data_IF_996678294510
#
_entry.id   IF_996678294510
#
_cell.length_a   1.000
_cell.length_b   1.000
_cell.length_c   1.000
_cell.angle_alpha   90.00
_cell.angle_beta   90.00
_cell.angle_gamma   90.00
#
_symmetry.space_group_name_H-M   'P 1'
#
loop_
_entity.id
_entity.type
_entity.pdbx_description
1 polymer ?
#
# COMPACT_ATOMS: atom_id res chain seq x y z
N UNK A 1 5.01 46.59 -1.56
CA UNK A 1 5.37 45.90 -2.61
C UNK A 1 5.48 44.59 -2.41
N UNK A 2 4.58 43.39 -2.61
CA UNK A 2 5.11 42.27 -1.92
C UNK A 2 5.27 41.46 -3.19
N UNK A 3 6.69 40.93 -2.36
CA UNK A 3 7.57 40.40 -2.92
C UNK A 3 6.81 38.84 -3.81
N UNK A 4 6.64 38.03 -4.58
CA UNK A 4 6.30 36.94 -4.43
C UNK A 4 7.70 35.79 -4.77
N UNK A 5 8.28 35.25 -4.03
CA UNK A 5 9.11 34.16 -4.03
C UNK A 5 9.01 33.22 -4.91
N UNK A 6 9.47 32.83 -5.87
CA UNK A 6 9.13 31.41 -7.28
C UNK A 6 9.87 30.15 -6.43
N UNK A 7 9.06 29.48 -6.36
CA UNK A 7 9.29 28.20 -5.82
C UNK A 7 9.66 27.25 -7.45
N UNK A 8 11.12 26.12 -6.96
CA UNK A 8 11.31 25.50 -8.49
C UNK A 8 10.56 24.47 -9.15
N UNK A 9 10.17 24.74 -10.23
CA UNK A 9 9.25 23.80 -10.30
C UNK A 9 9.38 22.00 -10.61
N UNK A 10 8.25 21.57 -10.48
CA UNK A 10 8.76 19.75 -10.11
C UNK A 10 9.81 19.64 -10.92
N UNK A 11 10.03 19.93 -12.35
CA UNK A 11 11.26 19.31 -13.53
C UNK A 11 12.46 19.57 -13.25
N UNK A 12 12.61 20.90 -11.76
CA UNK A 12 14.24 21.07 -11.50
C UNK A 12 14.62 20.33 -10.27
N UNK A 13 13.24 19.23 -9.45
CA UNK A 13 13.44 18.58 -8.88
C UNK A 13 14.46 17.07 -9.35
N UNK A 14 13.94 16.50 -10.39
CA UNK A 14 13.85 15.45 -10.67
C UNK A 14 15.58 15.24 -11.89
N UNK A 15 15.81 16.24 -12.41
CA UNK A 15 17.19 16.29 -12.91
C UNK A 15 18.65 16.18 -12.61
N UNK A 16 18.27 16.59 -11.07
CA UNK A 16 19.97 17.11 -10.38
C UNK A 16 20.54 16.15 -9.68
N UNK A 17 19.84 14.55 -10.50
CA UNK A 17 20.62 14.07 -9.76
C UNK A 17 21.40 12.76 -10.41
N UNK A 18 21.43 13.18 -11.62
CA UNK A 18 22.25 12.59 -12.40
C UNK A 18 23.60 13.32 -13.22
N UNK A 19 24.48 13.46 -12.10
CA UNK A 19 25.99 14.25 -12.78
C UNK A 19 26.67 13.05 -13.01
N UNK A 20 27.03 12.90 -14.10
CA UNK A 20 28.06 11.88 -14.66
C UNK A 20 29.18 12.95 -15.61
N UNK A 21 30.11 12.95 -15.27
CA UNK A 21 31.09 14.06 -16.26
C UNK A 21 31.48 13.76 -17.66
N UNK A 22 31.20 15.00 -18.35
CA UNK A 22 31.36 15.88 -19.83
C UNK A 22 32.15 14.72 -20.59
N UNK A 23 31.87 15.01 -22.03
CA UNK A 23 32.86 15.16 -23.02
C UNK A 23 32.01 16.54 -24.03
N UNK A 24 33.09 17.63 -24.60
CA UNK A 24 32.38 18.54 -25.48
C UNK A 24 32.54 18.11 -26.73
N UNK A 25 31.82 19.15 -27.28
CA UNK A 25 31.79 19.72 -29.12
C UNK A 25 30.50 19.12 -29.74
N UNK A 26 29.73 19.81 -30.50
CA UNK A 26 30.01 21.39 -31.35
C UNK A 26 28.60 22.00 -31.19
N UNK A 27 28.62 22.72 -32.48
CA UNK A 27 27.24 24.29 -32.35
C UNK A 27 26.13 24.07 -32.88
N UNK A 28 25.19 25.02 -33.08
CA UNK A 28 23.91 25.35 -33.09
C UNK A 28 23.26 25.83 -34.28
N UNK A 29 22.33 25.13 -34.82
CA UNK A 29 21.95 25.49 -36.02
C UNK A 29 19.89 25.99 -35.36
N UNK A 30 19.70 27.18 -35.64
CA UNK A 30 18.34 27.70 -35.58
C UNK A 30 17.40 27.30 -36.81
N UNK A 31 16.31 26.92 -36.65
CA UNK A 31 15.45 26.95 -38.21
C UNK A 31 13.83 26.05 -38.04
N UNK A 32 13.21 26.86 -38.16
CA UNK A 32 11.34 26.55 -37.42
C UNK A 32 10.95 26.07 -38.66
N UNK A 33 9.52 25.70 -37.45
CA UNK A 33 8.40 25.32 -38.52
C UNK A 33 7.88 24.21 -39.36
N UNK A 34 6.74 23.53 -38.56
CA UNK A 34 5.48 23.09 -39.07
C UNK A 34 5.92 21.62 -39.88
N UNK A 35 4.69 20.43 -39.75
CA UNK A 35 4.59 19.67 -40.58
C UNK A 35 4.40 17.96 -40.08
N UNK A 36 3.36 17.85 -39.67
CA UNK A 36 2.63 16.17 -40.22
C UNK A 36 3.52 14.88 -40.10
N UNK A 37 3.22 14.05 -39.12
CA UNK A 37 3.16 12.63 -39.74
C UNK A 37 3.67 11.88 -40.39
N UNK A 38 4.40 10.98 -39.97
CA UNK A 38 4.33 9.30 -40.83
C UNK A 38 5.12 7.90 -39.38
N UNK A 39 4.23 7.56 -39.58
CA UNK A 39 4.18 6.27 -38.32
C UNK A 39 5.87 5.82 -38.33
N UNK A 40 6.51 5.02 -37.30
CA UNK A 40 7.63 3.91 -37.22
C UNK A 40 7.00 3.28 -35.45
N UNK A 41 6.28 2.17 -36.44
CA UNK A 41 6.46 0.91 -35.09
C UNK A 41 8.23 0.41 -35.31
N UNK A 42 8.61 0.43 -34.01
CA UNK A 42 9.60 -0.21 -33.27
C UNK A 42 9.25 -0.85 -32.57
N UNK A 43 9.45 -2.62 -33.25
CA UNK A 43 9.51 -3.80 -32.05
C UNK A 43 10.39 -3.64 -30.95
N UNK A 44 10.73 -3.88 -29.74
CA UNK A 44 11.37 -4.26 -28.88
C UNK A 44 11.78 -5.71 -29.46
N UNK A 45 13.51 -5.97 -29.81
CA UNK A 45 13.95 -7.33 -29.85
C UNK A 45 14.02 -7.70 -28.39
N UNK A 46 14.65 -8.74 -28.37
CA UNK A 46 14.71 -9.46 -27.73
C UNK A 46 16.45 -9.13 -26.93
N UNK A 47 16.78 -9.13 -26.01
CA UNK A 47 18.18 -9.06 -25.72
C UNK A 47 18.44 -8.89 -24.09
N UNK A 48 18.22 -10.05 -22.87
CA UNK A 48 19.15 -9.45 -21.82
C UNK A 48 18.09 -10.62 -20.89
N UNK A 49 18.96 -11.64 -21.07
CA UNK A 49 18.78 -12.79 -19.71
C UNK A 49 19.47 -12.28 -18.35
N UNK A 50 18.59 -11.34 -17.54
CA UNK A 50 19.56 -11.32 -15.91
C UNK A 50 19.37 -12.05 -15.67
N UNK A 51 20.21 -12.31 -14.24
CA UNK A 51 19.77 -13.67 -13.44
C UNK A 51 18.89 -13.43 -12.51
N UNK A 52 18.59 -14.55 -12.34
CA UNK A 52 16.74 -14.67 -11.57
C UNK A 52 17.56 -13.66 -10.02
N UNK A 53 17.16 -13.19 -9.83
CA UNK A 53 16.77 -12.13 -8.34
C UNK A 53 16.01 -13.22 -7.56
N UNK A 54 16.34 -13.71 -6.25
CA UNK A 54 15.27 -14.65 -5.43
C UNK A 54 13.84 -14.16 -5.42
N UNK A 55 12.96 -14.43 -6.43
CA UNK A 55 11.58 -14.15 -6.11
C UNK A 55 11.20 -14.32 -4.76
N UNK A 56 10.88 -12.89 -3.92
CA UNK A 56 10.01 -13.75 -2.71
C UNK A 56 8.65 -14.14 -2.92
N UNK A 57 8.52 -15.13 -2.58
CA UNK A 57 7.35 -16.40 -3.02
C UNK A 57 6.62 -15.41 -1.74
N UNK A 58 5.93 -14.03 -3.03
CA UNK A 58 4.75 -13.52 -2.28
C UNK A 58 3.71 -14.75 -2.12
N UNK A 59 3.23 -14.87 -1.14
CA UNK A 59 1.92 -15.85 -0.80
C UNK A 59 0.77 -15.15 -2.31
N UNK A 60 0.20 -16.75 -2.74
CA UNK A 60 -1.20 -16.14 -4.15
C UNK A 60 -2.00 -15.16 -3.24
N UNK A 61 -1.86 -14.01 -4.08
CA UNK A 61 -3.24 -13.35 -3.52
C UNK A 61 -4.41 -13.93 -3.84
N UNK A 62 -4.90 -14.04 -3.27
CA UNK A 62 -6.45 -14.51 -3.10
C UNK A 62 -7.22 -13.77 -3.64
N UNK A 63 -8.59 -13.24 -4.58
CA UNK A 63 -9.28 -12.41 -5.21
C UNK A 63 -10.26 -12.43 -4.09
N UNK A 64 -10.85 -11.53 -3.94
CA UNK A 64 -12.04 -11.08 -2.98
C UNK A 64 -12.89 -10.14 -3.76
N UNK A 65 -13.90 -9.77 -3.82
CA UNK A 65 -15.16 -9.73 -4.57
C UNK A 65 -15.32 -8.30 -4.03
N UNK A 66 -15.19 -8.40 -2.86
CA UNK A 66 -16.26 -7.26 -1.74
C UNK A 66 -14.68 -6.68 -0.75
N UNK A 67 -15.18 -5.36 -0.61
CA UNK A 67 -14.04 -4.41 0.36
C UNK A 67 -14.80 -4.21 1.69
N UNK A 68 -14.40 -3.84 2.94
CA UNK A 68 -15.03 -3.35 4.31
C UNK A 68 -13.93 -2.22 4.56
N UNK A 69 -14.73 -1.39 5.12
CA UNK A 69 -13.39 -0.60 5.66
C UNK A 69 -13.50 -0.39 6.91
N UNK A 70 -13.16 -0.01 8.18
CA UNK A 70 -13.11 0.07 9.59
C UNK A 70 -12.05 0.75 9.43
N UNK A 71 -12.31 1.78 10.73
CA UNK A 71 -11.97 2.68 11.88
C UNK A 71 -11.05 1.51 13.10
N UNK A 72 -10.05 2.37 13.33
CA UNK A 72 -9.26 1.91 14.66
C UNK A 72 -9.05 3.20 15.44
N UNK A 73 -8.66 2.86 16.77
CA UNK A 73 -8.33 3.45 17.77
C UNK A 73 -6.83 3.36 17.32
N UNK A 74 -5.89 4.34 17.23
CA UNK A 74 -4.26 4.44 17.56
C UNK A 74 -3.79 3.27 18.49
N UNK A 75 -4.19 3.29 19.64
CA UNK A 75 -3.74 2.07 20.22
C UNK A 75 -4.06 0.19 19.83
N UNK A 76 -4.89 0.18 19.05
CA UNK A 76 -5.54 -0.58 18.37
C UNK A 76 -4.81 -0.99 17.18
N UNK A 77 -4.90 -0.10 16.56
CA UNK A 77 -3.80 -0.18 15.11
C UNK A 77 -2.49 -0.74 15.77
N UNK A 78 -1.97 -0.02 16.31
CA UNK A 78 -0.36 -0.58 17.14
C UNK A 78 -0.48 -1.78 17.60
N UNK A 79 -1.67 -2.75 18.23
CA UNK A 79 -1.90 -3.85 18.69
C UNK A 79 -1.80 -4.99 17.22
N UNK A 80 -2.11 -4.55 16.47
CA UNK A 80 -2.14 -5.27 15.09
C UNK A 80 -0.91 -5.54 14.52
N UNK A 81 -0.34 -3.83 14.38
CA UNK A 81 1.46 -3.85 13.87
C UNK A 81 2.10 -4.82 15.24
N UNK A 82 1.76 -4.73 16.42
CA UNK A 82 2.68 -5.76 17.45
C UNK A 82 2.71 -7.01 16.71
N UNK A 83 1.52 -7.55 16.86
CA UNK A 83 0.91 -9.14 16.56
C UNK A 83 1.78 -9.62 14.98
N UNK A 84 1.53 -8.55 14.28
CA UNK A 84 2.01 -9.11 12.65
C UNK A 84 3.33 -9.29 12.91
N UNK A 85 4.14 -8.46 13.69
CA UNK A 85 5.82 -9.01 13.76
C UNK A 85 6.19 -9.93 14.57
N UNK A 86 5.45 -9.80 15.67
CA UNK A 86 5.26 -10.93 16.35
C UNK A 86 5.40 -12.53 15.53
N UNK A 87 4.16 -12.33 14.70
CA UNK A 87 3.92 -13.83 13.88
C UNK A 87 4.90 -13.79 12.90
N UNK A 88 5.61 -12.89 12.58
CA UNK A 88 6.58 -13.17 11.77
C UNK A 88 8.21 -13.48 12.27
N UNK A 89 8.62 -12.90 13.49
CA UNK A 89 9.91 -13.09 14.46
C UNK A 89 9.72 -14.81 14.43
N UNK A 90 8.05 -14.80 15.28
CA UNK A 90 8.30 -16.44 16.20
C UNK A 90 7.59 -17.42 15.59
N UNK A 91 7.01 -16.94 14.22
CA UNK A 91 6.52 -18.55 13.67
C UNK A 91 6.40 -18.24 12.07
N UNK A 92 7.60 -16.94 11.80
CA UNK A 92 8.10 -17.21 10.22
C UNK A 92 6.87 -16.66 9.39
N UNK A 93 5.70 -16.65 10.18
CA UNK A 93 4.95 -15.48 9.06
C UNK A 93 4.43 -14.33 8.87
N UNK A 94 4.73 -14.03 7.36
CA UNK A 94 4.79 -12.94 6.84
C UNK A 94 3.25 -12.83 6.79
N UNK A 95 2.39 -12.40 6.90
CA UNK A 95 1.20 -11.38 7.31
C UNK A 95 0.96 -10.40 6.67
N UNK A 96 0.25 -9.65 5.95
CA UNK A 96 -0.33 -8.43 6.25
C UNK A 96 -1.11 -8.18 6.76
N UNK A 97 -2.37 -6.67 6.68
CA UNK A 97 -2.95 -6.82 7.75
C UNK A 97 -4.34 -7.35 7.52
N UNK A 98 -4.91 -7.01 6.53
CA UNK A 98 -6.27 -7.50 6.02
C UNK A 98 -5.79 -9.23 5.70
N UNK A 99 -5.58 -9.83 5.66
CA UNK A 99 -5.04 -11.27 5.97
C UNK A 99 -5.30 -11.62 7.32
N UNK A 100 -4.19 -10.92 8.42
CA UNK A 100 -4.76 -11.26 9.70
C UNK A 100 -6.23 -10.97 10.64
N UNK A 101 -6.54 -9.85 10.09
CA UNK A 101 -8.10 -9.37 9.82
C UNK A 101 -9.22 -10.34 9.67
N UNK A 102 -8.80 -10.62 7.96
CA UNK A 102 -9.69 -12.15 7.67
C UNK A 102 -9.84 -13.09 8.83
N UNK A 103 -8.57 -13.70 8.93
CA UNK A 103 -8.12 -14.87 9.65
C UNK A 103 -8.98 -14.24 11.20
N UNK A 104 -9.00 -13.49 12.09
CA UNK A 104 -9.68 -13.21 12.79
C UNK A 104 -10.91 -13.11 13.09
N UNK A 105 -11.27 -12.78 12.06
CA UNK A 105 -12.93 -12.64 11.61
C UNK A 105 -13.22 -13.93 11.07
N UNK A 106 -12.86 -15.07 10.41
CA UNK A 106 -13.24 -16.20 10.39
C UNK A 106 -13.20 -16.92 11.37
N UNK A 107 -12.48 -16.69 12.42
CA UNK A 107 -12.29 -17.72 14.43
C UNK A 107 -13.35 -17.07 14.64
N UNK A 108 -13.95 -15.68 14.61
CA UNK A 108 -15.30 -15.00 15.16
C UNK A 108 -16.76 -15.90 14.88
N UNK A 109 -16.77 -15.52 13.35
CA UNK A 109 -17.86 -16.77 13.01
C UNK A 109 -18.00 -17.89 12.91
N UNK A 110 -16.91 -18.85 13.33
CA UNK A 110 -16.85 -20.40 13.48
C UNK A 110 -16.79 -20.40 15.02
N UNK A 111 -16.55 -19.68 15.83
CA UNK A 111 -16.93 -20.20 16.96
C UNK A 111 -18.62 -19.59 17.33
N UNK A 112 -19.22 -18.46 16.52
CA UNK A 112 -20.53 -18.48 16.56
C UNK A 112 -21.25 -19.38 15.56
N UNK A 113 -20.59 -19.82 14.97
CA UNK A 113 -21.72 -21.11 14.23
C UNK A 113 -21.61 -22.20 15.20
N UNK A 114 -20.66 -22.27 15.56
CA UNK A 114 -20.52 -23.76 16.53
C UNK A 114 -20.80 -23.48 18.51
N UNK A 115 -21.31 -22.23 18.83
CA UNK A 115 -21.34 -22.12 20.03
C UNK A 115 -23.12 -20.86 20.55
N UNK A 116 -22.94 -20.68 18.92
CA UNK A 116 -24.18 -19.79 19.15
C UNK A 116 -24.64 -18.53 19.74
N UNK A 117 -25.49 -18.39 20.93
CA UNK A 117 -25.89 -17.42 21.76
C UNK A 117 -24.67 -17.13 22.96
N UNK A 118 -23.86 -18.29 23.24
CA UNK A 118 -23.11 -18.53 24.20
C UNK A 118 -21.52 -18.07 23.35
N UNK A 119 -21.06 -17.70 22.12
CA UNK A 119 -20.24 -17.75 21.47
C UNK A 119 -19.33 -16.29 22.51
N UNK A 120 -18.20 -16.09 22.05
CA UNK A 120 -17.40 -14.73 22.62
C UNK A 120 -18.52 -13.77 21.72
N UNK A 121 -18.14 -13.68 20.51
CA UNK A 121 -19.04 -12.22 19.76
C UNK A 121 -20.25 -12.20 20.53
N UNK A 122 -21.45 -12.56 21.01
CA UNK A 122 -22.60 -12.10 21.62
C UNK A 122 -22.03 -11.63 22.84
N UNK A 123 -21.38 -11.88 23.45
CA UNK A 123 -20.94 -11.95 24.68
C UNK A 123 -20.14 -10.29 24.78
N UNK A 124 -19.35 -10.49 23.95
CA UNK A 124 -18.44 -9.30 23.68
C UNK A 124 -19.28 -7.94 23.13
N UNK A 125 -20.61 -8.34 22.42
CA UNK A 125 -21.19 -6.86 21.64
C UNK A 125 -22.17 -6.41 22.78
N UNK A 126 -22.69 -7.21 24.02
CA UNK A 126 -23.48 -7.05 24.77
C UNK A 126 -22.95 -6.80 26.24
N UNK A 127 -21.67 -6.42 26.26
CA UNK A 127 -20.92 -5.53 27.17
C UNK A 127 -20.56 -4.62 26.80
N UNK A 128 -20.31 -4.13 25.46
CA UNK A 128 -20.07 -3.15 25.02
C UNK A 128 -21.14 -1.68 24.66
N UNK A 129 -22.97 -2.90 24.73
CA UNK A 129 -24.04 -2.34 24.62
C UNK A 129 -24.67 -1.70 25.78
N UNK A 130 -23.93 -2.44 27.22
CA UNK A 130 -24.27 -2.44 28.68
C UNK A 130 -23.20 -0.79 28.70
N UNK A 131 -22.01 -0.90 28.05
CA UNK A 131 -20.82 0.44 28.59
C UNK A 131 -21.68 1.87 27.43
N UNK A 132 -22.01 1.27 26.41
CA UNK A 132 -22.21 2.33 25.52
C UNK A 132 -23.60 2.85 26.10
N UNK A 133 -24.64 2.55 26.87
CA UNK A 133 -25.59 2.65 27.49
C UNK A 133 -26.22 3.65 28.60
N UNK A 134 -24.63 3.59 29.62
CA UNK A 134 -24.24 4.86 30.63
C UNK A 134 -23.15 6.12 29.89
N UNK A 135 -23.79 5.98 28.66
CA UNK A 135 -22.99 7.84 28.49
C UNK A 135 -24.14 8.71 28.92
N UNK A 136 -24.48 9.09 30.22
CA UNK A 136 -25.08 10.37 30.53
C UNK A 136 -25.17 11.72 29.32
N UNK A 137 -26.00 11.93 28.91
CA UNK A 137 -26.95 13.07 27.97
C UNK A 137 -26.87 14.16 28.64
N UNK A 138 -25.56 14.55 28.89
CA UNK A 138 -24.88 16.05 29.18
C UNK A 138 -25.28 17.44 28.31
#
# INVERSE_FOLDING_TARGET
>A
MTRRVSLPGASELFFRNTTAPAMPDAPPSLGAADGERVAQKSAPAQRGKKPAEPQRRGSPRKKHDSKITVYLASDELLALERARLELRAEHELAVDRGRLVREAIAVMLQDFEDNGEQSVLIRRLHAEDAEAGEEPIG
#
